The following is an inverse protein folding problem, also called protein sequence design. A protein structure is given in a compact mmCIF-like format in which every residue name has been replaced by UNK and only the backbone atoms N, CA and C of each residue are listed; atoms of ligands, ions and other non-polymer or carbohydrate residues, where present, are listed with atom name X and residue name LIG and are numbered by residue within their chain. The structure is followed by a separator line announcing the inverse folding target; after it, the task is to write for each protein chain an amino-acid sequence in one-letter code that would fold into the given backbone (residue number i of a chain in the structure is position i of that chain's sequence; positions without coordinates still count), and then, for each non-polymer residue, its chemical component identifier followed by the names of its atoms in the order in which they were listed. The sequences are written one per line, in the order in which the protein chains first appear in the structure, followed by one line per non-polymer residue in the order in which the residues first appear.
data_IF_131202544063
#
_entry.id   IF_131202544063
#
_cell.length_a   1.000
_cell.length_b   1.000
_cell.length_c   1.000
_cell.angle_alpha   90.00
_cell.angle_beta   90.00
_cell.angle_gamma   90.00
#
_symmetry.space_group_name_H-M   'P 1'
#
loop_
_entity.id
_entity.type
_entity.pdbx_description
1 polymer ?
#
# COMPACT_ATOMS: atom_id res chain seq x y z
N UNK A 1 0.05 8.31 33.66
CA UNK A 1 0.90 7.20 32.34
C UNK A 1 -0.26 7.68 31.40
N UNK A 2 -0.15 7.34 30.25
CA UNK A 2 -0.80 6.51 28.88
C UNK A 2 -0.75 5.02 29.32
N UNK A 3 -2.07 4.21 29.07
CA UNK A 3 -1.73 3.08 28.91
C UNK A 3 -1.24 2.64 27.43
N UNK A 4 0.17 1.99 26.75
CA UNK A 4 0.49 2.12 25.82
C UNK A 4 0.40 0.56 25.10
N UNK A 5 0.03 -0.43 26.15
CA UNK A 5 -0.10 -1.29 25.30
C UNK A 5 -1.36 -1.78 23.65
N UNK A 6 -1.25 -2.35 23.19
CA UNK A 6 -2.16 -2.62 21.73
C UNK A 6 -2.03 -4.34 21.95
N UNK A 7 -3.28 -4.33 20.92
CA UNK A 7 -2.92 -6.04 20.71
C UNK A 7 -2.36 -5.94 19.07
N UNK A 8 -2.50 -5.42 18.14
CA UNK A 8 -1.88 -5.05 17.13
C UNK A 8 -1.43 -3.93 16.53
N UNK A 9 0.05 -3.61 16.28
CA UNK A 9 1.07 -2.82 16.22
C UNK A 9 1.29 -2.95 14.65
N UNK A 10 0.59 -2.09 13.89
CA UNK A 10 0.83 -1.91 12.20
C UNK A 10 1.56 -0.53 11.44
N UNK A 11 2.68 -1.04 11.41
CA UNK A 11 3.92 -0.45 10.31
C UNK A 11 4.02 0.18 9.46
N UNK A 12 3.23 1.34 9.01
CA UNK A 12 2.64 1.85 7.72
C UNK A 12 1.54 2.09 7.57
N UNK A 13 0.73 2.70 7.35
CA UNK A 13 -0.29 3.39 6.84
C UNK A 13 -0.40 3.46 5.28
N UNK A 14 -0.32 2.52 4.62
CA UNK A 14 -0.14 2.68 3.51
C UNK A 14 -1.37 1.70 2.80
N UNK A 15 -1.58 1.01 1.58
CA UNK A 15 -2.78 0.66 1.02
C UNK A 15 -3.63 -0.62 2.00
N UNK A 16 -2.63 -1.36 2.29
CA UNK A 16 -2.90 -2.77 3.13
C UNK A 16 -2.82 -2.30 4.40
N UNK A 17 -1.90 -1.49 4.86
CA UNK A 17 -1.98 -1.35 6.92
C UNK A 17 -3.31 -0.77 7.17
N UNK A 18 -3.72 0.54 6.49
CA UNK A 18 -5.14 1.39 6.35
C UNK A 18 -5.75 0.28 6.07
N UNK A 19 -6.16 -0.75 5.70
CA UNK A 19 -7.49 -1.42 5.60
C UNK A 19 -6.90 -2.60 6.57
N UNK A 20 -5.75 -3.44 7.39
CA UNK A 20 -5.80 -4.23 7.90
C UNK A 20 -6.36 -3.16 9.46
N UNK A 21 -5.94 -2.42 9.53
CA UNK A 21 -6.25 -0.97 10.83
C UNK A 21 -7.68 -0.88 10.97
N UNK A 22 -8.41 -0.96 9.56
CA UNK A 22 -9.81 -0.86 9.58
C UNK A 22 -10.26 -2.28 9.93
N UNK A 23 -10.74 -3.37 9.45
CA UNK A 23 -10.53 -4.67 9.63
C UNK A 23 -10.75 -5.26 11.23
N UNK A 24 -9.37 -4.88 11.68
CA UNK A 24 -9.12 -5.38 12.90
C UNK A 24 -9.55 -4.32 14.40
N UNK A 25 -9.89 -2.94 13.92
CA UNK A 25 -10.47 -1.94 15.09
C UNK A 25 -11.43 -2.52 14.50
N UNK A 26 -12.49 -2.92 13.89
CA UNK A 26 -14.30 -3.60 13.77
C UNK A 26 -14.69 -4.17 14.81
N UNK A 27 -13.55 -4.69 15.87
CA UNK A 27 -13.35 -5.40 17.26
C UNK A 27 -13.06 -4.49 18.04
N UNK A 28 -14.59 -3.74 18.81
CA UNK A 28 -13.98 -3.05 19.56
C UNK A 28 -13.65 -3.16 20.96
N UNK A 29 -12.94 -4.78 21.21
CA UNK A 29 -12.10 -5.43 22.18
C UNK A 29 -10.80 -5.02 21.93
N UNK A 30 -10.39 -4.84 20.46
CA UNK A 30 -9.33 -4.55 20.03
C UNK A 30 -8.42 -3.25 20.44
N UNK A 31 -7.51 -3.02 20.99
CA UNK A 31 -6.51 -1.66 20.29
C UNK A 31 -5.62 -1.84 19.60
N UNK A 32 -5.67 -0.92 18.71
CA UNK A 32 -4.81 -0.99 17.37
C UNK A 32 -4.08 0.14 17.18
N UNK A 33 -2.75 0.42 17.27
CA UNK A 33 -1.86 1.30 16.74
C UNK A 33 -1.59 1.49 15.15
N UNK A 34 -1.93 2.20 14.46
CA UNK A 34 -1.22 2.38 13.28
C UNK A 34 -0.31 3.35 13.37
N UNK A 35 0.85 3.23 12.67
CA UNK A 35 2.21 4.35 12.37
C UNK A 35 2.92 4.25 11.46
N UNK A 36 2.69 5.62 10.74
CA UNK A 36 3.25 5.85 9.26
C UNK A 36 4.45 6.70 9.67
N UNK A 37 5.01 6.67 8.43
CA UNK A 37 6.55 7.65 8.50
C UNK A 37 6.04 8.84 7.74
N UNK A 38 4.81 8.68 6.92
CA UNK A 38 4.52 10.20 6.29
C UNK A 38 4.00 11.16 6.50
N UNK A 39 3.23 11.98 6.63
CA UNK A 39 2.03 13.29 6.83
C UNK A 39 0.84 12.47 6.69
N UNK A 40 0.16 13.46 7.38
CA UNK A 40 -1.62 12.90 6.83
C UNK A 40 -1.54 13.64 5.43
N UNK A 41 -2.30 12.84 4.97
CA UNK A 41 -3.24 13.00 3.41
C UNK A 41 -3.47 14.09 3.13
N UNK A 42 -3.21 15.17 3.40
CA UNK A 42 -4.36 16.59 3.43
C UNK A 42 -3.16 17.80 2.25
N UNK A 43 -2.46 16.80 1.44
CA UNK A 43 -2.15 17.89 0.35
C UNK A 43 -3.25 17.71 -0.52
N UNK A 44 -3.84 18.82 -1.11
CA UNK A 44 -4.86 19.35 -2.18
C UNK A 44 -4.37 18.31 -3.41
N UNK A 45 -3.34 18.13 -4.08
CA UNK A 45 -3.18 17.10 -5.06
C UNK A 45 -3.90 15.70 -5.02
N UNK A 46 -3.07 15.50 -3.94
CA UNK A 46 -3.87 13.88 -3.46
C UNK A 46 -4.91 13.71 -3.93
N UNK A 47 -6.00 14.55 -3.76
CA UNK A 47 -7.56 14.09 -3.71
C UNK A 47 -8.28 14.89 -4.97
N UNK A 48 -6.91 15.51 -6.35
CA UNK A 48 -7.50 15.69 -7.52
C UNK A 48 -7.06 14.72 -8.21
N UNK A 49 -8.31 14.09 -9.27
CA UNK A 49 -7.43 13.10 -9.79
C UNK A 49 -6.39 13.78 -11.26
N UNK A 50 -5.73 12.75 -11.31
CA UNK A 50 -4.47 13.36 -12.13
C UNK A 50 -3.57 13.87 -11.26
N UNK A 51 -3.99 14.42 -9.98
CA UNK A 51 -2.80 15.22 -9.00
C UNK A 51 -1.92 14.86 -8.62
N UNK A 52 -1.94 13.35 -8.77
CA UNK A 52 -0.66 12.61 -8.75
C UNK A 52 0.55 12.69 -9.35
N UNK A 53 0.36 13.39 -10.17
CA UNK A 53 1.89 13.95 -11.38
C UNK A 53 2.38 15.09 -10.10
N UNK A 54 2.03 15.59 -9.25
CA UNK A 54 2.29 16.69 -8.63
C UNK A 54 2.81 15.99 -6.88
N UNK A 55 2.54 14.48 -6.57
CA UNK A 55 2.86 13.53 -5.64
C UNK A 55 4.15 12.84 -5.85
N UNK A 56 4.45 12.62 -7.29
CA UNK A 56 5.79 11.47 -7.56
C UNK A 56 6.48 12.94 -7.68
N UNK A 57 7.89 12.52 -7.26
CA UNK A 57 8.83 13.36 -7.10
C UNK A 57 9.07 14.24 -6.05
N UNK A 58 7.69 14.22 -5.46
CA UNK A 58 7.55 15.36 -4.05
C UNK A 58 7.99 14.99 -2.90
N UNK A 59 9.10 15.26 -1.92
CA UNK A 59 9.37 14.64 -0.67
C UNK A 59 8.21 15.01 0.18
N UNK A 60 7.05 15.24 -0.30
CA UNK A 60 5.95 15.88 0.93
C UNK A 60 4.91 14.80 0.69
N UNK A 61 5.49 13.70 0.21
CA UNK A 61 4.34 12.80 -0.69
C UNK A 61 5.04 11.84 -0.83
N UNK A 62 6.59 11.44 -1.61
CA UNK A 62 6.91 10.43 -1.79
C UNK A 62 8.51 10.06 -0.96
N UNK A 63 8.86 8.76 -0.94
CA UNK A 63 10.13 8.26 -0.52
C UNK A 63 11.72 8.91 -1.36
N UNK A 64 11.12 9.76 -2.55
CA UNK A 64 11.83 9.94 -3.63
C UNK A 64 13.49 8.50 -3.97
N UNK A 65 12.98 7.03 -3.54
CA UNK A 65 14.01 5.95 -3.83
C UNK A 65 14.79 6.23 -5.47
N UNK A 66 15.77 5.86 -5.49
CA UNK A 66 16.15 5.82 -6.59
C UNK A 66 16.54 4.10 -6.73
N UNK A 67 16.68 3.09 -7.89
CA UNK A 67 16.81 2.07 -7.97
C UNK A 67 18.51 2.55 -8.44
N UNK A 68 19.45 1.52 -8.20
CA UNK A 68 21.14 0.99 -8.16
C UNK A 68 20.96 1.22 -10.07
N UNK A 69 22.25 2.28 -10.66
CA UNK A 69 22.31 1.45 -11.67
C UNK A 69 22.53 0.48 -12.76
N UNK A 70 21.54 0.57 -13.63
CA UNK A 70 21.15 -1.10 -14.25
C UNK A 70 22.26 -0.89 -15.44
N UNK A 71 23.10 -2.47 -15.72
CA UNK A 71 23.65 -2.25 -16.79
C UNK A 71 22.59 -2.50 -18.28
N UNK A 72 21.51 -3.51 -17.93
CA UNK A 72 19.74 -3.76 -19.39
C UNK A 72 19.56 -2.61 -19.30
N UNK A 73 19.64 -1.23 -18.78
CA UNK A 73 19.40 0.07 -18.93
C UNK A 73 20.15 0.78 -19.20
N UNK A 74 21.74 0.86 -19.63
CA UNK A 74 22.67 1.32 -20.42
C UNK A 74 23.11 1.78 -19.18
N UNK A 75 23.08 1.34 -17.41
CA UNK A 75 23.74 1.96 -16.88
C UNK A 75 22.82 3.37 -16.00
N UNK A 76 21.64 3.21 -16.16
CA UNK A 76 20.85 4.29 -15.78
C UNK A 76 20.11 3.56 -14.40
N UNK A 77 20.03 4.86 -13.50
CA UNK A 77 19.34 4.61 -12.15
C UNK A 77 18.10 5.59 -12.34
N UNK A 78 17.08 4.72 -11.76
CA UNK A 78 15.54 4.71 -12.43
C UNK A 78 15.22 5.42 -11.09
N UNK A 79 13.58 6.56 -10.69
CA UNK A 79 13.52 6.84 -10.00
C UNK A 79 12.55 5.87 -9.25
N UNK A 80 12.05 5.77 -8.24
CA UNK A 80 11.29 4.57 -7.44
C UNK A 80 10.28 4.98 -6.98
N UNK A 81 9.04 6.15 -7.36
CA UNK A 81 8.19 6.55 -6.97
C UNK A 81 7.16 5.64 -5.41
N UNK A 82 7.42 6.01 -4.10
CA UNK A 82 6.29 5.71 -3.46
C UNK A 82 5.84 6.40 -2.36
N UNK A 83 4.93 6.11 -2.09
CA UNK A 83 4.22 6.90 -1.42
C UNK A 83 4.80 7.02 0.01
N UNK A 84 4.77 8.19 0.53
CA UNK A 84 5.19 8.44 2.06
C UNK A 84 4.07 9.70 2.92
N UNK A 85 2.83 8.89 2.91
CA UNK A 85 1.37 9.72 3.43
C UNK A 85 0.65 8.67 4.22
N UNK A 86 -0.37 9.08 4.86
CA UNK A 86 -1.30 8.45 5.30
C UNK A 86 -2.23 8.15 3.98
N UNK A 87 -2.36 6.32 3.70
CA UNK A 87 -2.75 5.80 2.46
C UNK A 87 -1.91 5.42 1.58
N UNK A 88 -0.86 5.99 1.83
CA UNK A 88 0.55 5.21 0.99
C UNK A 88 0.57 5.78 -0.54
N UNK A 89 1.01 4.82 -1.15
CA UNK A 89 1.03 4.87 -2.68
C UNK A 89 -0.48 4.77 -3.15
N UNK A 90 -1.70 4.48 -2.57
CA UNK A 90 -2.65 4.82 -2.48
C UNK A 90 -3.35 6.44 -2.81
N UNK A 91 -2.72 6.92 -1.97
CA UNK A 91 -2.58 8.28 -1.97
C UNK A 91 -2.18 9.03 -3.17
N UNK A 92 -1.24 8.22 -3.84
CA UNK A 92 -0.54 9.06 -4.97
C UNK A 92 -0.22 7.78 -6.31
N UNK A 93 -1.00 7.08 -6.43
CA UNK A 93 -1.30 6.34 -7.92
C UNK A 93 -2.21 6.77 -8.69
N UNK A 94 -2.24 6.30 -10.41
CA UNK A 94 -2.91 6.63 -11.40
C UNK A 94 -4.56 6.13 -11.18
N UNK A 95 -4.78 5.62 -9.84
CA UNK A 95 -6.08 5.53 -9.81
C UNK A 95 -6.72 4.31 -10.71
N UNK A 96 -5.97 3.70 -11.44
CA UNK A 96 -6.57 2.54 -12.07
C UNK A 96 -6.81 1.12 -11.59
N UNK A 97 -8.47 1.18 -11.57
CA UNK A 97 -8.26 -0.53 -10.89
C UNK A 97 -8.53 -1.48 -11.77
N UNK A 98 -7.40 -2.35 -12.01
CA UNK A 98 -7.08 -3.52 -12.11
C UNK A 98 -7.12 -5.22 -11.28
N UNK A 99 -7.60 -6.09 -11.86
CA UNK A 99 -7.50 -7.64 -11.05
C UNK A 99 -6.47 -8.11 -12.14
N UNK A 100 -5.91 -9.38 -11.05
CA UNK A 100 -4.55 -10.12 -11.69
C UNK A 100 -5.65 -11.09 -12.52
N UNK A 101 -5.19 -11.80 -13.60
CA UNK A 101 -5.72 -13.08 -14.27
C UNK A 101 -5.94 -14.18 -13.20
N UNK A 102 -6.58 -14.86 -13.70
CA UNK A 102 -7.03 -16.15 -12.50
C UNK A 102 -5.41 -17.10 -12.31
N UNK A 103 -4.78 -17.32 -13.33
CA UNK A 103 -3.71 -17.98 -13.02
C UNK A 103 -2.61 -17.58 -12.16
N UNK A 104 -2.38 -16.02 -12.15
CA UNK A 104 -1.45 -15.15 -11.26
C UNK A 104 -1.66 -15.49 -10.04
N UNK A 105 -3.18 -15.68 -9.27
CA UNK A 105 -3.59 -16.74 -8.17
C UNK A 105 -2.87 -17.70 -8.12
N UNK A 106 -3.79 -18.48 -8.98
CA UNK A 106 -3.56 -20.18 -8.75
C UNK A 106 -1.99 -20.57 -8.83
N UNK A 107 -1.10 -19.45 -9.28
CA UNK A 107 0.39 -19.94 -9.30
C UNK A 107 0.65 -19.42 -8.16
N UNK A 108 0.32 -18.45 -6.99
CA UNK A 108 0.56 -17.87 -5.79
C UNK A 108 0.25 -19.32 -5.26
N UNK A 109 -0.87 -19.45 -5.14
CA UNK A 109 -1.69 -20.47 -4.01
C UNK A 109 -0.27 -21.94 -4.73
N UNK A 110 0.14 -22.11 -5.69
CA UNK A 110 1.00 -23.33 -5.79
C UNK A 110 2.56 -23.02 -5.31
N UNK A 111 2.51 -21.86 -5.29
CA UNK A 111 4.17 -21.53 -5.00
C UNK A 111 3.95 -21.57 -3.36
N UNK A 112 3.16 -20.97 -2.77
CA UNK A 112 3.02 -21.39 -1.40
C UNK A 112 2.74 -22.16 -0.44
N UNK A 113 2.05 -23.05 -1.58
CA UNK A 113 1.07 -24.57 -1.05
C UNK A 113 0.13 -24.24 -0.25
N UNK A 114 -0.67 -22.75 -0.34
CA UNK A 114 -1.77 -22.51 0.38
C UNK A 114 -2.90 -22.09 -0.60
N UNK A 115 -3.86 -23.31 -0.66
CA UNK A 115 -5.46 -23.02 -1.79
C UNK A 115 -5.96 -21.87 -1.30
N UNK A 116 -5.90 -20.76 -0.23
CA UNK A 116 -6.51 -20.11 0.38
C UNK A 116 -6.14 -18.56 -0.47
N UNK A 117 -4.70 -18.95 -1.37
CA UNK A 117 -4.43 -17.89 -2.24
C UNK A 117 -5.23 -17.64 -3.86
N UNK A 118 -5.68 -18.80 -4.04
CA UNK A 118 -6.28 -19.17 -5.34
C UNK A 118 -7.15 -18.59 -6.02
N UNK A 119 -7.47 -17.98 -7.33
CA UNK A 119 -8.51 -17.33 -7.26
C UNK A 119 -9.87 -17.51 -6.73
N UNK A 120 -10.44 -18.49 -6.84
CA UNK A 120 -11.65 -19.04 -6.76
C UNK A 120 -12.00 -18.87 -4.81
N UNK A 121 -10.29 -18.39 -4.14
CA UNK A 121 -10.63 -18.22 -2.59
C UNK A 121 -10.32 -16.77 -2.77
N UNK A 122 -9.81 -15.91 -3.90
CA UNK A 122 -9.61 -14.69 -3.89
C UNK A 122 -10.90 -13.86 -3.99
N UNK A 123 -12.05 -14.47 -5.15
CA UNK A 123 -12.62 -13.60 -5.84
C UNK A 123 -13.40 -12.94 -4.98
N UNK A 124 -14.13 -13.22 -4.17
CA UNK A 124 -15.06 -12.73 -2.90
C UNK A 124 -14.40 -11.70 -2.43
N UNK A 125 -13.10 -11.34 -2.59
CA UNK A 125 -12.72 -10.38 -1.57
C UNK A 125 -12.76 -9.09 -2.82
N UNK A 126 -12.20 -8.99 -3.86
CA UNK A 126 -12.83 -8.44 -4.96
C UNK A 126 -13.86 -7.77 -5.43
N UNK A 127 -15.27 -8.50 -5.08
CA UNK A 127 -16.35 -7.99 -4.75
C UNK A 127 -17.05 -7.29 -3.60
N UNK A 128 -16.43 -7.22 -2.28
CA UNK A 128 -16.56 -6.31 -1.10
C UNK A 128 -16.40 -5.03 -1.49
#
# INVERSE_FOLDING_TARGET
MFDTTFDYIIVGAGTAGCLLANRLSADASKRVLLIEAGRKDDYHWIHIPVGYLHCIGNPRTDWLYQTQPEPGLNGRALRYPRGKTLGGCSSINGMIYMRGQARDYDQWAQLVGDPGWGWHASLPYFML
#
